data_IF_504841782794
#
_entry.id   IF_504841782794
#
_cell.length_a   1.000
_cell.length_b   1.000
_cell.length_c   1.000
_cell.angle_alpha   90.00
_cell.angle_beta   90.00
_cell.angle_gamma   90.00
#
_symmetry.space_group_name_H-M   'P 1'
#
loop_
_entity.id
_entity.type
_entity.pdbx_description
1 polymer ?
#
# COMPACT_ATOMS: atom_id res chain seq x y z
N UNK A 1 -11.67 -16.92 14.50
CA UNK A 1 -11.27 -18.36 13.13
C UNK A 1 -10.22 -18.68 14.21
N UNK A 2 -9.41 -20.07 12.96
CA UNK A 2 -8.27 -20.53 13.30
C UNK A 2 -7.57 -20.70 12.25
N UNK A 3 -6.16 -19.76 12.42
CA UNK A 3 -5.08 -19.84 11.19
C UNK A 3 -4.70 -21.63 11.70
N UNK A 4 -4.40 -21.91 10.15
CA UNK A 4 -3.23 -22.98 10.64
C UNK A 4 -2.00 -22.63 9.71
N UNK A 5 -0.82 -22.91 9.91
CA UNK A 5 0.16 -22.60 9.63
C UNK A 5 1.34 -24.03 9.32
N UNK A 6 2.55 -24.34 8.42
CA UNK A 6 2.57 -25.71 8.44
C UNK A 6 3.77 -25.90 9.32
N UNK A 7 4.20 -26.27 10.01
CA UNK A 7 4.92 -26.82 10.82
C UNK A 7 5.92 -28.20 10.26
N UNK A 8 6.92 -28.57 11.03
CA UNK A 8 7.92 -29.82 10.88
C UNK A 8 7.38 -31.07 10.57
N UNK A 9 6.35 -31.31 12.18
CA UNK A 9 5.37 -32.45 12.23
C UNK A 9 3.68 -32.61 10.89
N UNK A 10 3.70 -31.37 10.81
CA UNK A 10 2.51 -31.44 10.22
C UNK A 10 1.90 -30.21 9.77
N UNK A 11 0.65 -29.69 10.63
CA UNK A 11 -0.20 -28.54 10.05
C UNK A 11 -0.41 -27.79 11.34
N UNK A 12 0.02 -26.91 11.99
CA UNK A 12 -0.03 -26.28 13.38
C UNK A 12 -1.74 -25.39 13.62
N UNK A 13 -2.41 -25.51 14.45
CA UNK A 13 -3.26 -24.29 13.81
C UNK A 13 -3.64 -23.44 15.42
N UNK A 14 -3.60 -22.45 15.18
CA UNK A 14 -3.70 -21.15 16.10
C UNK A 14 -5.12 -20.56 16.49
N UNK A 15 -5.80 -20.36 16.97
CA UNK A 15 -6.96 -19.76 18.01
C UNK A 15 -7.12 -18.52 17.52
N UNK A 16 -6.95 -17.75 16.61
CA UNK A 16 -6.84 -16.17 16.49
C UNK A 16 -8.41 -15.70 16.64
N UNK A 17 -8.23 -14.39 17.80
CA UNK A 17 -9.48 -13.41 17.63
C UNK A 17 -8.89 -12.32 16.70
N UNK A 18 -9.71 -11.96 15.59
CA UNK A 18 -9.65 -11.28 14.43
C UNK A 18 -9.75 -9.60 15.26
N UNK A 19 -11.10 -9.61 16.29
CA UNK A 19 -11.23 -8.48 16.61
C UNK A 19 -10.32 -8.14 17.30
N UNK A 20 -9.49 -9.03 18.23
CA UNK A 20 -8.20 -8.61 19.58
C UNK A 20 -7.19 -8.26 18.47
N UNK A 21 -7.06 -8.89 17.76
CA UNK A 21 -6.08 -8.92 16.42
C UNK A 21 -5.91 -7.20 15.72
N UNK A 22 -7.05 -7.26 15.01
CA UNK A 22 -7.29 -5.47 14.58
C UNK A 22 -6.88 -4.65 15.77
N UNK A 23 -7.45 -4.88 16.80
CA UNK A 23 -7.13 -3.64 17.84
C UNK A 23 -6.13 -3.85 18.46
N UNK A 24 -4.96 -4.80 18.40
CA UNK A 24 -3.40 -4.70 18.93
C UNK A 24 -2.75 -3.85 17.81
N UNK A 25 -3.33 -3.95 16.42
CA UNK A 25 -2.38 -3.17 15.39
C UNK A 25 -2.62 -1.80 15.38
N UNK A 26 -3.95 -1.77 15.51
CA UNK A 26 -4.62 0.06 15.31
C UNK A 26 -3.63 0.80 16.90
N UNK A 27 -3.43 0.02 17.87
CA UNK A 27 -2.92 0.53 18.79
C UNK A 27 -1.25 0.69 18.42
N UNK A 28 -0.74 -0.22 18.45
CA UNK A 28 0.68 -0.62 17.94
C UNK A 28 0.58 0.62 16.84
N UNK A 29 0.54 1.00 16.22
CA UNK A 29 0.18 2.46 15.09
C UNK A 29 0.36 3.37 15.47
N UNK A 30 -0.56 3.53 16.38
CA UNK A 30 -1.14 4.51 17.23
C UNK A 30 0.18 5.32 18.47
N UNK A 31 0.80 3.87 19.02
CA UNK A 31 1.61 4.62 19.79
C UNK A 31 3.15 5.03 19.21
N UNK A 32 3.76 4.07 17.72
CA UNK A 32 4.59 4.28 16.93
C UNK A 32 4.39 5.80 16.40
N UNK A 33 3.46 6.10 15.76
CA UNK A 33 2.66 7.80 15.49
C UNK A 33 3.55 8.60 16.67
N UNK A 34 2.81 8.40 17.88
CA UNK A 34 3.04 9.35 18.75
C UNK A 34 4.55 9.94 19.50
N UNK A 35 5.34 8.39 19.47
CA UNK A 35 6.76 8.66 19.49
C UNK A 35 7.29 9.39 18.44
N UNK A 36 7.16 9.02 16.85
CA UNK A 36 7.47 10.03 16.10
C UNK A 36 6.90 11.27 15.92
N UNK A 37 6.18 12.13 16.86
CA UNK A 37 6.00 13.27 16.86
C UNK A 37 6.64 13.37 18.07
N UNK A 38 6.68 13.32 18.99
CA UNK A 38 7.20 13.65 20.32
C UNK A 38 8.55 13.87 19.98
N UNK A 39 9.43 12.49 19.08
CA UNK A 39 11.08 12.90 18.91
C UNK A 39 11.40 13.86 18.22
N UNK A 40 10.14 14.53 17.06
CA UNK A 40 10.11 15.78 16.02
C UNK A 40 10.10 16.98 16.97
N UNK A 41 9.64 16.52 17.90
CA UNK A 41 9.09 18.03 18.72
C UNK A 41 10.20 18.39 19.78
N UNK A 42 11.12 17.60 20.27
CA UNK A 42 11.74 17.72 20.92
C UNK A 42 13.39 17.90 19.98
N UNK A 43 13.65 18.33 19.12
CA UNK A 43 14.25 18.66 18.26
C UNK A 43 14.20 20.54 17.64
N UNK A 44 13.24 20.82 17.75
CA UNK A 44 12.98 22.14 17.80
C UNK A 44 13.48 22.81 18.43
N UNK A 45 14.44 22.75 19.65
CA UNK A 45 14.78 23.83 20.44
C UNK A 45 16.16 24.02 20.96
N UNK A 46 17.00 23.33 19.91
CA UNK A 46 18.13 24.08 19.76
C UNK A 46 19.11 24.05 18.20
N UNK A 47 19.22 24.73 17.86
CA UNK A 47 20.92 25.26 17.15
C UNK A 47 20.74 26.24 16.20
N UNK A 48 20.79 27.52 16.07
CA UNK A 48 21.38 27.95 14.63
C UNK A 48 22.77 27.05 14.16
N UNK A 49 22.73 27.81 13.02
CA UNK A 49 23.92 27.28 11.74
C UNK A 49 24.41 26.03 11.76
N UNK A 50 24.65 25.92 10.47
CA UNK A 50 25.48 24.84 9.75
C UNK A 50 25.05 23.81 8.31
N UNK A 51 25.93 24.79 7.37
CA UNK A 51 25.96 23.59 6.30
C UNK A 51 26.51 22.44 6.64
N UNK A 52 26.20 21.80 6.41
CA UNK A 52 26.70 20.44 5.25
C UNK A 52 26.17 19.90 4.71
N UNK A 53 26.96 18.80 3.65
CA UNK A 53 26.62 18.38 2.50
C UNK A 53 25.97 16.95 2.55
N UNK A 54 24.94 16.01 2.50
CA UNK A 54 24.38 14.71 2.02
C UNK A 54 23.21 14.84 1.23
N UNK A 55 22.67 14.24 0.52
CA UNK A 55 21.55 14.09 -0.55
C UNK A 55 20.73 13.20 0.17
N UNK A 56 20.31 12.80 1.74
CA UNK A 56 19.49 12.00 2.30
C UNK A 56 18.40 11.03 0.90
N UNK A 57 18.25 10.38 0.84
CA UNK A 57 17.49 9.59 -0.11
C UNK A 57 16.23 10.37 0.21
N UNK A 58 15.21 10.65 -0.50
CA UNK A 58 14.27 11.13 -0.19
C UNK A 58 12.97 9.85 0.35
N UNK A 59 12.43 9.66 1.55
CA UNK A 59 11.88 9.20 1.90
C UNK A 59 10.27 9.88 1.82
N UNK A 60 9.65 9.41 1.16
CA UNK A 60 8.36 10.23 0.25
C UNK A 60 7.33 10.56 1.66
N UNK A 61 7.67 11.87 1.63
CA UNK A 61 6.86 12.60 3.11
C UNK A 61 5.84 12.16 3.21
N UNK A 62 5.00 11.77 4.19
CA UNK A 62 3.99 11.75 4.15
C UNK A 62 3.30 12.76 4.05
N UNK A 63 2.40 12.99 3.10
CA UNK A 63 1.51 13.75 2.60
C UNK A 63 0.63 14.61 3.72
N UNK A 64 0.93 15.82 4.40
CA UNK A 64 -0.07 16.62 5.71
C UNK A 64 -1.43 16.27 5.25
N UNK A 65 -1.98 15.16 5.83
CA UNK A 65 -3.46 14.56 6.20
C UNK A 65 -3.89 15.87 6.44
N UNK A 66 -4.44 17.17 6.10
CA UNK A 66 -5.57 17.71 5.95
C UNK A 66 -6.45 17.31 5.12
N UNK A 67 -7.43 16.05 5.27
CA UNK A 67 -7.98 15.87 4.38
C UNK A 67 -9.78 15.84 5.63
N UNK A 68 -10.35 17.13 4.99
CA UNK A 68 -12.17 16.95 5.80
C UNK A 68 -12.47 15.42 5.42
N UNK A 69 -13.40 14.84 6.68
CA UNK A 69 -14.00 14.16 6.02
C UNK A 69 -15.11 14.20 5.02
N UNK A 70 -14.56 14.23 3.88
CA UNK A 70 -16.23 14.82 2.74
C UNK A 70 -17.00 12.91 2.78
N UNK A 71 -18.19 12.30 3.11
CA UNK A 71 -18.71 11.27 3.06
C UNK A 71 -18.91 10.53 1.84
N UNK A 72 -18.50 10.66 1.04
CA UNK A 72 -18.48 10.35 -0.43
C UNK A 72 -16.70 10.65 -1.51
N UNK A 73 -15.94 9.96 -0.88
CA UNK A 73 -14.97 9.72 -1.91
C UNK A 73 -15.30 8.84 -2.56
N UNK A 74 -16.33 8.01 -3.51
CA UNK A 74 -16.70 6.95 -4.48
C UNK A 74 -15.01 7.25 -5.27
N UNK A 75 -14.03 6.26 -5.35
CA UNK A 75 -13.21 6.04 -6.41
C UNK A 75 -13.73 5.95 -7.14
N UNK A 76 -13.83 6.57 -8.60
CA UNK A 76 -14.50 6.67 -9.90
C UNK A 76 -13.83 4.93 -10.55
N UNK A 77 -14.89 4.30 -10.83
CA UNK A 77 -14.66 2.97 -11.54
C UNK A 77 -13.76 3.24 -12.99
N UNK A 78 -12.44 1.79 -12.31
CA UNK A 78 -11.74 2.19 -13.31
C UNK A 78 -12.05 1.66 -14.44
N UNK A 79 -11.78 2.38 -15.45
CA UNK A 79 -12.15 1.96 -17.11
C UNK A 79 -11.18 0.79 -17.55
N UNK A 80 -11.59 -0.52 -17.89
CA UNK A 80 -11.25 -1.64 -18.49
C UNK A 80 -11.21 -1.85 -20.22
N UNK A 81 -10.04 -1.94 -20.93
CA UNK A 81 -10.25 -2.44 -21.76
C UNK A 81 -10.02 -3.71 -22.28
N UNK A 82 -10.59 -4.24 -22.95
CA UNK A 82 -10.68 -6.04 -23.51
C UNK A 82 -9.73 -6.11 -24.30
N UNK A 83 -9.03 -6.88 -24.58
CA UNK A 83 -7.79 -7.21 -25.35
C UNK A 83 -7.88 -8.75 -25.68
N UNK A 84 -7.72 -9.38 -27.46
CA UNK A 84 -7.54 -10.86 -27.28
C UNK A 84 -6.41 -11.01 -27.35
N UNK A 85 -6.07 -11.98 -26.81
CA UNK A 85 -4.71 -12.74 -26.63
C UNK A 85 -3.82 -13.40 -27.86
N UNK A 86 -5.11 -14.06 -28.20
CA UNK A 86 -5.60 -14.59 -29.52
C UNK A 86 -6.60 -14.81 -30.38
N UNK A 87 -6.19 -14.22 -31.87
CA UNK A 87 -7.18 -13.95 -32.90
C UNK A 87 -7.99 -14.51 -32.45
N UNK A 88 -9.63 -14.52 -32.38
CA UNK A 88 -10.84 -15.24 -32.57
C UNK A 88 -11.28 -16.24 -31.52
N UNK A 89 -10.10 -16.11 -30.61
CA UNK A 89 -10.79 -17.38 -29.17
C UNK A 89 -11.51 -16.27 -28.35
N UNK A 90 -12.71 -16.66 -27.77
CA UNK A 90 -13.43 -15.75 -26.92
C UNK A 90 -12.79 -16.17 -25.91
N UNK A 91 -12.42 -17.30 -25.24
CA UNK A 91 -11.84 -17.92 -24.03
C UNK A 91 -10.71 -17.01 -24.13
N UNK A 92 -9.72 -16.40 -24.58
CA UNK A 92 -8.31 -15.95 -24.59
C UNK A 92 -8.14 -14.20 -24.59
N UNK A 93 -9.60 -13.77 -23.42
CA UNK A 93 -9.43 -12.12 -23.73
C UNK A 93 -8.76 -12.08 -22.42
N UNK A 94 -8.22 -10.81 -22.14
CA UNK A 94 -7.11 -10.04 -20.97
C UNK A 94 -8.22 -8.91 -20.65
N UNK A 95 -8.55 -7.88 -19.76
CA UNK A 95 -8.55 -6.92 -19.06
C UNK A 95 -7.45 -6.28 -18.50
N UNK A 96 -7.48 -4.73 -19.11
CA UNK A 96 -6.18 -4.14 -19.32
C UNK A 96 -7.01 -2.95 -19.03
N UNK A 97 -6.11 -1.71 -18.34
CA UNK A 97 -6.38 0.06 -18.02
C UNK A 97 -6.57 0.72 -19.24
N UNK A 98 -7.93 1.63 -20.08
CA UNK A 98 -8.26 1.76 -20.97
C UNK A 98 -6.80 3.02 -20.80
N UNK A 99 -6.16 3.67 -19.51
CA UNK A 99 -5.45 5.02 -19.85
C UNK A 99 -3.80 4.58 -19.46
N UNK A 100 -3.34 2.94 -20.03
CA UNK A 100 -1.85 2.89 -20.54
C UNK A 100 -1.94 3.39 -21.80
N UNK A 101 -0.57 3.49 -22.17
CA UNK A 101 0.18 3.88 -23.38
C UNK A 101 0.33 2.67 -23.66
N UNK A 102 0.43 2.45 -25.60
CA UNK A 102 0.15 1.46 -25.96
C UNK A 102 1.94 0.80 -26.02
N UNK A 103 2.86 0.88 -26.28
CA UNK A 103 3.80 0.60 -26.14
C UNK A 103 3.93 -0.37 -24.84
N UNK A 104 3.38 -0.07 -23.73
CA UNK A 104 3.05 -0.40 -22.52
C UNK A 104 2.24 -1.84 -22.53
N UNK A 105 1.12 -1.33 -23.20
CA UNK A 105 -0.27 -2.37 -23.24
C UNK A 105 0.13 -3.09 -24.52
N UNK A 106 1.57 -3.28 -25.68
CA UNK A 106 2.38 -4.32 -25.89
C UNK A 106 2.85 -5.05 -25.00
N UNK A 107 3.51 -4.51 -24.57
CA UNK A 107 4.84 -5.27 -23.88
C UNK A 107 3.94 -5.81 -22.65
N UNK A 108 2.56 -5.47 -22.01
CA UNK A 108 1.51 -6.35 -21.06
C UNK A 108 1.09 -7.86 -22.00
N UNK A 109 0.75 -7.03 -23.02
CA UNK A 109 -0.15 -8.36 -24.06
C UNK A 109 0.99 -9.59 -24.30
N UNK A 110 2.50 -9.15 -24.81
CA UNK A 110 3.23 -9.97 -24.95
C UNK A 110 3.73 -11.24 -23.66
N UNK A 111 3.67 -10.49 -22.21
CA UNK A 111 4.32 -11.34 -21.10
C UNK A 111 2.76 -12.10 -20.82
N UNK A 112 1.95 -12.25 -20.72
CA UNK A 112 0.93 -13.19 -20.60
C UNK A 112 0.50 -14.23 -21.52
#
# INVERSE_FOLDING_TARGET
>A
MKIKFPVVTGVGEVQADVLQARRCYVEAIKREKKRILEEVSSEENSNKRGKDLTPRPECPRPRPSVREETPDAVQPVEELLTVELILGDPGKITKIRSRMKEDVREQVVDCL
#
